data_IF_037211240421
#
_entry.id   IF_037211240421
#
_cell.length_a   1.000
_cell.length_b   1.000
_cell.length_c   1.000
_cell.angle_alpha   90.00
_cell.angle_beta   90.00
_cell.angle_gamma   90.00
#
_symmetry.space_group_name_H-M   'P 1'
#
loop_
_entity.id
_entity.type
_entity.pdbx_description
1 polymer ?
#
# COMPACT_ATOMS: atom_id res chain seq x y z
N UNK A 1 -5.15 12.27 5.51
CA UNK A 1 -4.54 11.82 5.83
C UNK A 1 -5.63 10.86 6.72
N UNK A 2 -6.41 9.31 6.18
CA UNK A 2 -7.81 9.40 7.43
C UNK A 2 -6.94 8.13 8.38
N UNK A 3 -7.01 8.04 9.43
CA UNK A 3 -6.85 7.14 10.57
C UNK A 3 -7.28 5.63 10.38
N UNK A 4 -6.55 4.98 10.97
CA UNK A 4 -7.19 3.56 10.62
C UNK A 4 -8.32 3.25 11.07
N UNK A 5 -8.88 2.39 11.30
CA UNK A 5 -10.11 2.00 11.72
C UNK A 5 -10.23 1.53 13.05
N UNK A 6 -9.36 0.82 13.43
CA UNK A 6 -8.83 -0.08 15.25
C UNK A 6 -8.01 0.93 15.59
N UNK A 7 -8.24 1.15 16.86
CA UNK A 7 -7.51 1.34 18.07
C UNK A 7 -6.22 0.28 18.29
N UNK A 8 -5.45 0.84 18.21
CA UNK A 8 -4.16 -0.05 18.56
C UNK A 8 -3.50 -0.43 19.71
N UNK A 9 -3.83 -1.61 20.02
CA UNK A 9 -3.33 -2.13 21.42
C UNK A 9 -1.99 -1.39 21.95
N UNK A 10 -0.87 -1.85 20.97
CA UNK A 10 0.55 -1.23 21.39
C UNK A 10 0.87 0.10 21.55
N UNK A 11 -0.10 1.20 20.91
CA UNK A 11 0.24 2.39 21.30
C UNK A 11 -1.48 3.16 21.84
N UNK A 12 -1.51 3.91 22.96
CA UNK A 12 -2.45 4.47 23.71
C UNK A 12 -3.13 5.58 22.49
N UNK A 13 -2.93 6.11 21.30
CA UNK A 13 -3.06 6.93 20.78
C UNK A 13 -3.22 6.73 19.22
N UNK A 14 -2.36 5.49 19.51
CA UNK A 14 -2.29 5.24 17.65
C UNK A 14 -3.80 4.55 17.22
N UNK A 15 -3.64 4.16 16.17
CA UNK A 15 -4.14 3.23 15.43
C UNK A 15 -4.24 2.38 14.63
N UNK A 16 -4.56 1.32 13.48
CA UNK A 16 -4.10 0.07 13.08
C UNK A 16 -5.57 -0.08 11.89
N UNK A 17 -5.10 -0.68 10.53
CA UNK A 17 -5.38 -0.87 9.62
C UNK A 17 -6.37 -2.81 10.32
N UNK A 18 -5.48 -3.54 10.82
CA UNK A 18 -5.75 -4.93 11.45
C UNK A 18 -4.60 -4.98 12.44
N UNK A 19 -5.19 -5.75 13.12
CA UNK A 19 -3.97 -6.04 14.48
C UNK A 19 -2.80 -8.00 13.49
N UNK A 20 -1.46 -7.62 14.14
CA UNK A 20 -0.71 -8.15 13.37
C UNK A 20 -0.08 -9.01 14.60
N UNK A 21 -0.63 -8.64 15.82
CA UNK A 21 0.35 -9.01 16.91
C UNK A 21 -0.08 -10.99 17.19
N UNK A 22 0.82 -11.44 17.66
CA UNK A 22 0.27 -13.12 17.85
C UNK A 22 -1.08 -13.74 16.82
N UNK A 23 -0.80 -13.18 15.66
CA UNK A 23 -1.85 -14.02 14.37
C UNK A 23 -0.96 -14.81 13.65
N UNK A 24 -1.76 -16.03 12.96
CA UNK A 24 -1.03 -16.61 11.75
C UNK A 24 -1.08 -15.76 10.76
N UNK A 25 -0.61 -16.83 9.61
CA UNK A 25 -0.51 -15.32 7.79
C UNK A 25 -2.42 -15.54 7.88
N UNK A 26 -2.97 -17.05 7.90
CA UNK A 26 -4.64 -16.98 7.39
C UNK A 26 -4.90 -16.09 8.10
N UNK A 27 -5.10 -15.83 9.39
CA UNK A 27 -5.71 -14.37 10.48
C UNK A 27 -5.12 -13.28 9.73
N UNK A 28 -4.08 -13.17 9.46
CA UNK A 28 -3.77 -11.50 9.04
C UNK A 28 -4.32 -11.01 7.88
N UNK A 29 -4.52 -12.32 6.95
CA UNK A 29 -5.27 -12.34 5.69
C UNK A 29 -6.83 -11.85 5.77
N UNK A 30 -7.10 -12.85 6.79
CA UNK A 30 -8.88 -12.35 7.06
C UNK A 30 -9.08 -11.29 7.68
N UNK A 31 -8.35 -10.60 8.60
CA UNK A 31 -8.26 -9.39 8.93
C UNK A 31 -8.30 -7.90 8.05
N UNK A 32 -7.27 -8.29 7.22
CA UNK A 32 -6.57 -7.32 6.15
C UNK A 32 -7.86 -7.10 5.21
N UNK A 33 -8.80 -8.52 4.63
CA UNK A 33 -10.02 -8.08 3.92
C UNK A 33 -11.16 -7.01 4.43
N UNK A 34 -11.14 -7.55 5.84
CA UNK A 34 -12.06 -6.51 6.60
C UNK A 34 -11.49 -5.44 6.91
N UNK A 35 -10.12 -4.81 5.93
CA UNK A 35 -9.59 -3.67 6.68
C UNK A 35 -9.69 -2.79 5.04
N UNK A 36 -9.46 -3.75 4.39
CA UNK A 36 -9.55 -3.83 2.56
C UNK A 36 -10.98 -2.68 2.41
N UNK A 37 -12.07 -3.88 2.75
CA UNK A 37 -13.71 -3.51 2.43
C UNK A 37 -13.51 -1.86 2.68
N UNK A 38 -13.33 -1.37 4.41
CA UNK A 38 -13.42 -0.20 4.72
C UNK A 38 -12.37 0.64 4.10
N UNK A 39 -11.29 0.41 3.05
CA UNK A 39 -10.44 1.53 2.78
C UNK A 39 -11.66 1.04 1.41
N UNK A 40 -11.77 0.76 0.11
CA UNK A 40 -12.57 0.50 -0.80
C UNK A 40 -13.60 1.78 -0.19
N UNK A 41 -14.52 1.81 0.70
CA UNK A 41 -15.81 2.26 0.92
C UNK A 41 -15.24 3.51 0.96
N UNK A 42 -14.13 4.10 1.87
CA UNK A 42 -14.09 5.34 2.11
C UNK A 42 -13.18 6.33 0.41
N UNK A 43 -12.69 5.26 -0.10
CA UNK A 43 -12.47 5.36 -1.54
C UNK A 43 -13.55 6.07 -2.38
N UNK A 44 -14.63 4.78 -2.18
CA UNK A 44 -16.23 5.34 -3.17
C UNK A 44 -16.40 6.74 -2.12
N UNK A 45 -16.61 6.45 -1.16
CA UNK A 45 -17.29 8.28 -0.40
C UNK A 45 -16.49 9.08 -1.00
N UNK A 46 -15.01 9.26 -1.18
CA UNK A 46 -14.49 10.16 -1.92
C UNK A 46 -14.84 10.75 -2.93
N UNK A 47 -14.82 9.43 -3.99
CA UNK A 47 -14.89 9.72 -5.49
C UNK A 47 -16.65 10.12 -5.70
N UNK A 48 -17.13 9.89 -4.51
CA UNK A 48 -18.84 10.23 -4.85
C UNK A 48 -18.92 11.94 -4.00
N UNK A 49 -18.33 12.10 -3.74
CA UNK A 49 -18.45 13.45 -2.70
C UNK A 49 -17.63 14.65 -3.30
N UNK A 50 -16.53 13.42 -4.04
CA UNK A 50 -15.87 14.84 -4.83
C UNK A 50 -15.91 15.02 -6.52
N UNK A 51 -17.17 14.26 -6.88
CA UNK A 51 -17.58 13.91 -8.27
C UNK A 51 -16.72 13.36 -8.95
N UNK A 52 -15.34 12.65 -8.57
CA UNK A 52 -14.12 12.20 -8.91
C UNK A 52 -14.26 10.69 -9.55
N UNK A 53 -13.82 10.23 -11.06
CA UNK A 53 -13.58 9.11 -11.77
C UNK A 53 -12.38 8.71 -10.75
N UNK A 54 -12.35 7.23 -10.88
CA UNK A 54 -11.15 6.17 -10.00
C UNK A 54 -9.96 6.65 -10.77
N UNK A 55 -9.51 6.73 -11.06
CA UNK A 55 -8.05 7.68 -12.51
C UNK A 55 -7.82 8.57 -12.12
N UNK A 56 -8.68 9.14 -11.09
CA UNK A 56 -8.31 10.54 -10.35
C UNK A 56 -8.20 10.30 -9.13
N UNK A 57 -8.19 9.17 -8.73
CA UNK A 57 -7.83 9.03 -7.07
C UNK A 57 -6.06 8.35 -7.29
N UNK A 58 -5.14 8.44 -6.15
CA UNK A 58 -3.89 7.69 -5.67
C UNK A 58 -4.18 7.73 -4.28
N UNK A 59 -3.69 6.66 -4.20
CA UNK A 59 -3.53 5.99 -2.71
C UNK A 59 -2.48 5.81 -2.63
N UNK A 60 -2.16 6.03 -1.53
CA UNK A 60 -0.80 6.07 -0.49
C UNK A 60 -0.85 5.96 0.77
N UNK A 61 0.33 4.47 0.72
CA UNK A 61 0.47 4.35 2.27
C UNK A 61 1.77 4.13 2.92
N UNK A 62 2.43 4.14 4.00
CA UNK A 62 3.62 3.54 5.10
C UNK A 62 3.13 2.53 5.64
N UNK A 63 4.23 1.68 5.55
CA UNK A 63 4.17 0.27 6.74
C UNK A 63 2.69 -0.50 6.64
N UNK A 64 1.95 -0.89 7.64
CA UNK A 64 0.62 -1.44 7.50
C UNK A 64 -0.46 -1.24 6.25
N UNK A 65 0.00 0.66 6.09
CA UNK A 65 -0.84 1.63 5.48
C UNK A 65 -0.81 1.47 3.47
N UNK A 66 0.90 0.81 3.26
CA UNK A 66 1.16 0.34 2.49
C UNK A 66 1.08 -0.88 1.54
N UNK A 67 0.36 -2.15 2.58
CA UNK A 67 0.36 -3.44 2.85
C UNK A 67 -1.49 -3.23 2.30
N UNK A 68 -2.18 -2.49 2.74
CA UNK A 68 -3.29 -2.15 2.94
C UNK A 68 -3.92 -1.46 1.22
N UNK A 69 -2.86 -0.28 1.14
CA UNK A 69 -3.26 0.25 -0.82
C UNK A 69 -2.43 -0.53 -1.32
N UNK A 70 -1.76 -1.41 -1.05
CA UNK A 70 -1.27 -2.50 -2.59
C UNK A 70 -2.35 -3.18 -2.62
N UNK A 71 -3.16 -4.13 -1.31
CA UNK A 71 -3.69 -5.21 -2.07
C UNK A 71 -5.00 -4.86 -2.25
N UNK A 72 -5.91 -3.42 -1.65
CA UNK A 72 -6.77 -2.57 -2.33
C UNK A 72 -6.78 -2.34 -3.62
N UNK A 73 -5.61 -1.31 -4.06
CA UNK A 73 -5.37 -0.75 -5.44
C UNK A 73 -5.29 -1.85 -6.70
N UNK A 74 -4.76 -3.31 -6.33
CA UNK A 74 -4.65 -4.53 -7.02
C UNK A 74 -6.11 -4.93 -7.56
N UNK A 75 -6.20 -5.31 -6.06
CA UNK A 75 -7.95 -6.01 -6.25
C UNK A 75 -9.33 -5.33 -6.67
N UNK A 76 -9.19 -3.62 -6.86
CA UNK A 76 -10.49 -3.00 -6.99
C UNK A 76 -10.56 -3.44 -8.75
N UNK A 77 -12.06 -3.59 -8.86
CA UNK A 77 -12.20 -3.38 -10.37
C UNK A 77 -12.18 -2.30 -11.65
N UNK A 78 -12.32 -1.14 -10.38
CA UNK A 78 -12.29 0.50 -10.78
C UNK A 78 -11.10 0.71 -11.12
N UNK A 79 -9.70 1.19 -11.98
CA UNK A 79 -8.09 1.31 -11.47
C UNK A 79 -8.59 2.54 -10.96
N UNK A 80 -7.41 2.62 -9.83
CA UNK A 80 -7.17 3.78 -9.10
C UNK A 80 -5.88 4.17 -10.19
N UNK A 81 -5.47 5.39 -10.41
CA UNK A 81 -4.53 6.14 -11.38
C UNK A 81 -3.05 5.52 -10.46
N UNK A 82 -2.70 5.52 -9.43
CA UNK A 82 -1.28 5.23 -8.65
C UNK A 82 -1.68 4.50 -7.25
N UNK A 83 -0.90 4.29 -7.31
CA UNK A 83 -0.30 3.41 -6.15
C UNK A 83 0.97 3.67 -5.37
N UNK A 84 1.04 4.00 -4.05
CA UNK A 84 2.81 4.91 -4.16
C UNK A 84 2.61 3.86 -2.33
N UNK A 85 3.86 3.01 -2.39
CA UNK A 85 3.90 2.52 -0.88
C UNK A 85 5.20 2.87 -0.58
N UNK A 86 5.23 2.91 0.65
CA UNK A 86 6.51 3.21 1.52
C UNK A 86 6.70 2.03 2.93
N UNK A 87 7.93 1.56 2.73
CA UNK A 87 8.01 0.45 3.64
C UNK A 87 7.14 -0.63 4.24
N UNK A 88 6.59 -1.19 3.10
CA UNK A 88 5.31 -2.50 3.61
C UNK A 88 5.79 -3.63 2.64
N UNK A 89 4.83 -4.47 3.31
CA UNK A 89 4.99 -5.38 2.08
C UNK A 89 3.75 -6.02 1.42
N UNK A 90 3.68 -7.12 0.63
CA UNK A 90 2.61 -8.08 0.35
C UNK A 90 2.01 -8.90 1.37
N UNK A 91 0.82 -8.91 1.61
CA UNK A 91 0.38 -9.49 3.13
C UNK A 91 0.54 -11.28 2.40
N UNK A 92 -0.35 -11.37 1.65
CA UNK A 92 -0.52 -13.03 0.37
C UNK A 92 -0.31 -12.49 -0.46
N UNK A 93 0.90 -13.35 -1.39
CA UNK A 93 1.37 -13.10 -2.84
C UNK A 93 0.48 -14.38 -3.06
N UNK A 94 -0.09 -15.27 -2.98
CA UNK A 94 -0.71 -16.26 -3.50
C UNK A 94 -1.80 -16.40 -3.79
N UNK A 95 -2.98 -15.27 -2.72
CA UNK A 95 -4.34 -14.63 -2.55
C UNK A 95 -3.90 -13.57 -3.50
N UNK A 96 -3.12 -12.63 -3.67
CA UNK A 96 -3.09 -11.59 -4.62
C UNK A 96 -3.01 -11.86 -5.60
N UNK A 97 -1.83 -12.43 -6.24
CA UNK A 97 -2.09 -13.21 -7.90
C UNK A 97 -3.31 -13.65 -8.06
N UNK A 98 -3.88 -14.39 -7.80
CA UNK A 98 -5.25 -14.90 -8.08
C UNK A 98 -6.56 -14.04 -8.20
N UNK A 99 -6.13 -12.63 -7.55
CA UNK A 99 -7.13 -11.76 -7.18
C UNK A 99 -6.89 -10.42 -7.93
N UNK A 100 -5.67 -10.34 -8.80
CA UNK A 100 -5.83 -8.76 -9.40
C UNK A 100 -6.73 -8.42 -10.47
N UNK A 101 -7.57 -7.31 -10.21
CA UNK A 101 -8.35 -7.00 -10.79
C UNK A 101 -8.30 -5.42 -12.02
N UNK A 102 -7.50 -4.72 -11.20
CA UNK A 102 -6.33 -3.65 -12.20
C UNK A 102 -4.96 -3.33 -11.87
N UNK A 103 -4.71 -2.88 -13.10
CA UNK A 103 -2.85 -2.23 -13.39
C UNK A 103 -3.14 -0.96 -13.14
N UNK A 104 -3.17 0.03 -11.61
CA UNK A 104 -2.45 1.10 -11.74
C UNK A 104 -1.11 1.44 -11.61
N UNK A 105 -0.83 2.59 -12.10
CA UNK A 105 0.81 2.89 -11.75
C UNK A 105 1.28 2.56 -10.28
N UNK A 106 2.58 1.92 -10.09
CA UNK A 106 2.90 2.10 -8.43
C UNK A 106 4.29 2.12 -8.66
N UNK A 107 4.82 2.49 -7.74
CA UNK A 107 5.91 2.84 -6.77
C UNK A 107 5.72 2.40 -5.17
N UNK A 108 7.08 1.69 -5.33
CA UNK A 108 7.50 1.17 -4.05
C UNK A 108 8.87 1.76 -3.24
N UNK A 109 8.99 2.13 -1.99
CA UNK A 109 10.26 2.98 -1.78
C UNK A 109 10.02 1.97 -0.26
N UNK A 110 11.81 1.90 0.08
CA UNK A 110 12.08 1.08 1.37
C UNK A 110 13.17 1.61 1.76
N UNK A 111 13.53 1.88 3.24
CA UNK A 111 14.93 1.49 3.26
C UNK A 111 15.73 0.61 3.75
N UNK A 112 17.15 0.21 3.16
CA UNK A 112 18.11 -0.52 3.52
C UNK A 112 18.22 -0.94 5.00
N UNK A 113 18.16 -0.65 5.91
CA UNK A 113 18.18 -0.57 7.58
C UNK A 113 16.76 -0.63 8.16
N UNK A 114 15.48 -0.97 7.28
CA UNK A 114 14.41 -1.34 8.15
C UNK A 114 14.44 -2.27 9.07
N UNK A 115 14.20 -2.52 10.17
CA UNK A 115 14.04 -3.46 11.31
C UNK A 115 12.62 -3.61 11.56
N UNK A 116 11.67 -3.14 11.29
CA UNK A 116 10.04 -3.12 11.37
C UNK A 116 9.81 -4.01 10.25
N UNK A 117 10.03 -3.61 9.11
CA UNK A 117 9.79 -4.55 8.12
C UNK A 117 10.97 -4.61 7.18
N UNK A 118 11.27 -5.97 6.90
CA UNK A 118 12.57 -6.22 6.22
C UNK A 118 12.30 -5.85 5.08
N UNK A 119 14.10 -5.28 4.46
CA UNK A 119 14.20 -5.05 3.01
C UNK A 119 13.46 -6.66 2.24
N UNK A 120 14.09 -7.85 2.72
CA UNK A 120 13.54 -9.03 1.94
C UNK A 120 11.88 -9.08 1.80
N UNK A 121 11.21 -7.95 2.48
CA UNK A 121 9.51 -7.95 1.65
C UNK A 121 9.20 -6.82 0.97
N UNK A 122 10.26 -5.54 0.77
CA UNK A 122 10.46 -5.17 -0.24
C UNK A 122 10.97 -6.23 -1.82
N UNK A 123 12.07 -7.10 -1.68
CA UNK A 123 12.56 -7.59 -2.36
C UNK A 123 11.44 -8.81 -3.14
N UNK A 124 11.06 -9.21 -2.58
CA UNK A 124 9.52 -10.56 -2.67
C UNK A 124 8.45 -9.73 -2.96
N UNK A 125 7.94 -8.62 -3.01
CA UNK A 125 7.20 -7.79 -3.59
C UNK A 125 7.80 -7.24 -4.89
N UNK A 126 8.90 -6.71 -4.90
CA UNK A 126 9.06 -7.07 -7.11
C UNK A 126 9.34 -7.78 -7.77
N UNK A 127 9.60 -9.04 -6.88
CA UNK A 127 9.56 -10.48 -7.82
C UNK A 127 8.08 -10.90 -7.87
N UNK A 128 7.25 -11.05 -6.91
CA UNK A 128 5.92 -11.22 -7.16
C UNK A 128 5.63 -10.23 -8.25
N UNK A 129 5.90 -8.72 -8.35
CA UNK A 129 5.39 -7.70 -9.91
C UNK A 129 6.07 -8.27 -10.77
N UNK A 130 7.02 -9.19 -10.93
CA UNK A 130 8.00 -9.51 -12.31
C UNK A 130 7.35 -10.42 -12.78
N UNK A 131 6.88 -11.72 -12.01
CA UNK A 131 6.45 -12.93 -12.10
C UNK A 131 4.89 -12.82 -12.65
N UNK A 132 4.44 -11.52 -12.11
CA UNK A 132 2.91 -11.23 -12.75
C UNK A 132 3.25 -10.16 -14.16
N UNK A 133 3.69 -10.21 -14.86
CA UNK A 133 4.66 -9.61 -16.03
C UNK A 133 3.75 -8.02 -15.24
N UNK A 134 4.14 -7.25 -14.11
CA UNK A 134 3.89 -5.89 -13.92
C UNK A 134 4.93 -5.08 -13.70
N UNK A 135 4.81 -4.61 -14.64
CA UNK A 135 6.10 -3.29 -14.17
C UNK A 135 5.76 -2.34 -13.12
N UNK A 136 6.73 -1.87 -12.14
CA UNK A 136 6.52 -1.14 -10.91
C UNK A 136 7.83 -0.17 -11.03
N UNK A 137 7.62 1.00 -10.75
CA UNK A 137 9.09 1.93 -9.65
C UNK A 137 9.11 1.01 -8.36
N UNK A 138 10.68 1.39 -8.66
CA UNK A 138 11.08 1.10 -6.89
C UNK A 138 12.38 1.78 -6.93
N UNK A 139 12.15 2.01 -5.32
CA UNK A 139 13.51 2.47 -5.00
C UNK A 139 13.93 2.57 -3.52
N UNK A 140 15.10 2.12 -3.10
CA UNK A 140 15.45 1.84 -2.12
C UNK A 140 16.46 3.23 -1.37
N UNK A 141 16.11 3.52 -0.42
CA UNK A 141 16.88 4.58 0.35
C UNK A 141 17.86 3.80 1.10
N UNK A 142 19.11 4.45 1.05
CA UNK A 142 20.56 3.67 1.73
C UNK A 142 20.22 4.35 2.99
N UNK A 143 20.89 3.50 4.26
CA UNK A 143 21.06 4.25 5.34
C UNK A 143 19.64 4.65 6.14
N UNK A 144 19.09 4.15 5.71
CA UNK A 144 17.30 4.12 5.82
C UNK A 144 16.68 3.57 7.00
N UNK A 145 16.20 3.75 7.98
CA UNK A 145 15.63 2.55 9.03
C UNK A 145 14.04 3.05 8.46
N UNK A 146 13.18 2.41 9.23
CA UNK A 146 11.84 2.34 8.99
C UNK A 146 10.78 3.89 9.22
N UNK A 147 10.68 4.56 8.25
CA UNK A 147 10.65 5.82 7.74
C UNK A 147 10.13 6.66 6.37
N UNK A 148 9.39 7.10 6.55
CA UNK A 148 9.79 8.06 5.10
C UNK A 148 10.40 9.40 4.79
N UNK A 149 11.94 9.01 4.21
CA UNK A 149 13.19 9.97 4.12
C UNK A 149 12.34 11.58 3.43
N UNK A 150 13.12 12.40 3.40
CA UNK A 150 12.21 13.63 2.59
C UNK A 150 12.77 13.55 1.13
N UNK A 151 13.31 12.71 0.81
CA UNK A 151 13.86 12.10 -0.66
C UNK A 151 12.30 11.52 -1.45
N UNK A 152 12.26 10.14 -0.38
CA UNK A 152 10.98 9.46 -0.73
C UNK A 152 9.73 10.37 -0.78
N UNK A 153 9.37 11.45 0.26
CA UNK A 153 8.36 12.24 -0.27
C UNK A 153 8.39 12.84 -1.61
N UNK A 154 9.77 13.21 -1.84
CA UNK A 154 9.77 14.28 -3.41
C UNK A 154 9.36 13.20 -4.64
N UNK A 155 10.06 11.80 -4.14
CA UNK A 155 9.80 11.03 -5.47
C UNK A 155 8.26 10.43 -5.42
N UNK A 156 7.97 10.54 -4.32
CA UNK A 156 6.15 10.66 -4.29
C UNK A 156 5.60 11.10 -5.24
N UNK A 157 5.82 12.93 -4.62
CA UNK A 157 5.49 13.80 -5.58
C UNK A 157 5.73 13.70 -7.53
N UNK A 158 7.53 13.67 -7.44
CA UNK A 158 7.22 13.02 -9.05
C UNK A 158 6.48 12.10 -9.59
N UNK A 159 6.30 11.01 -9.07
CA UNK A 159 5.56 9.95 -9.49
C UNK A 159 4.07 10.32 -9.56
N UNK A 160 3.40 11.07 -8.87
CA UNK A 160 2.28 11.82 -9.33
C UNK A 160 2.09 12.34 -10.42
N UNK A 161 2.76 13.63 -10.34
CA UNK A 161 3.09 14.32 -11.66
C UNK A 161 3.34 13.65 -12.44
N UNK A 162 4.36 12.55 -12.62
CA UNK A 162 4.53 11.79 -14.48
C UNK A 162 2.97 11.32 -14.78
N UNK A 163 2.23 10.47 -13.38
CA UNK A 163 1.10 9.81 -14.24
C UNK A 163 -0.31 10.49 -13.74
N UNK A 164 -0.64 11.38 -13.41
CA UNK A 164 -1.50 12.02 -13.10
C UNK A 164 -1.60 13.16 -13.86
N UNK A 165 -1.94 13.34 -15.50
CA UNK A 165 -2.11 14.34 -16.06
C UNK A 165 -3.28 15.31 -15.71
N UNK A 166 -2.55 16.29 -15.23
CA UNK A 166 -3.49 18.16 -14.77
C UNK A 166 -3.36 18.73 -15.97
#
# INVERSE_FOLDING_TARGET
CPDAPEKCAASPSGFQWFDLMDQTPEQVLAKSLVAENKLNKLIDEVKEKNNLSADQIIIGGFSQGCMITLQTGLKRKDKVNSVIGYSGRIIDTEHLSKNINSRPNIILMHGDLDQVVSIDSFLEAKEFFGKNNYEIETKIFKNCEHRIPTEGSSLGLQFIKKHFNT
#
